data_IF_244849891778
#
_entry.id   IF_244849891778
#
_cell.length_a   1.000
_cell.length_b   1.000
_cell.length_c   1.000
_cell.angle_alpha   90.00
_cell.angle_beta   90.00
_cell.angle_gamma   90.00
#
_symmetry.space_group_name_H-M   'P 1'
#
loop_
_entity.id
_entity.type
_entity.pdbx_description
1 polymer ?
#
# COMPACT_ATOMS: atom_id res chain seq x y z
N UNK A 1 14.17 13.76 13.99
CA UNK A 1 14.81 14.02 12.45
C UNK A 1 14.50 15.96 12.88
N UNK A 2 15.42 15.95 11.55
CA UNK A 2 15.32 17.48 11.43
C UNK A 2 14.02 17.51 10.30
N UNK A 3 12.78 18.06 10.72
CA UNK A 3 12.03 18.33 10.06
C UNK A 3 12.23 19.45 8.89
N UNK A 4 13.12 20.53 9.23
CA UNK A 4 13.48 21.41 8.00
C UNK A 4 14.12 21.08 6.60
N UNK A 5 14.40 19.46 7.02
CA UNK A 5 14.83 18.54 5.74
C UNK A 5 14.06 18.29 4.57
N UNK A 6 12.55 18.40 5.42
CA UNK A 6 11.65 18.00 4.63
C UNK A 6 11.05 18.90 3.74
N UNK A 7 10.75 20.29 4.56
CA UNK A 7 9.97 21.44 3.65
C UNK A 7 10.78 21.56 2.93
N UNK A 8 11.64 21.42 1.82
CA UNK A 8 12.24 22.08 0.67
C UNK A 8 11.51 21.69 -0.69
N UNK A 9 12.00 22.82 -1.55
CA UNK A 9 11.31 22.42 -3.03
C UNK A 9 12.21 21.15 -3.45
N UNK A 10 11.51 19.99 -4.09
CA UNK A 10 12.16 19.19 -5.03
C UNK A 10 11.10 18.71 -5.97
N UNK A 11 12.26 18.39 -7.09
CA UNK A 11 11.59 17.25 -8.27
C UNK A 11 10.84 15.98 -7.19
N UNK A 12 10.05 15.48 -7.73
CA UNK A 12 9.73 14.13 -8.06
C UNK A 12 11.10 12.99 -8.19
N UNK A 13 11.94 12.74 -8.57
CA UNK A 13 13.14 12.25 -9.16
C UNK A 13 13.95 13.17 -7.52
N UNK A 14 13.97 13.67 -7.35
CA UNK A 14 14.85 13.75 -5.99
C UNK A 14 14.00 14.00 -4.78
N UNK A 15 13.23 13.94 -4.33
CA UNK A 15 11.97 13.39 -3.97
C UNK A 15 12.41 11.76 -3.51
N UNK A 16 12.31 10.90 -4.26
CA UNK A 16 13.10 9.61 -4.42
C UNK A 16 14.11 9.18 -3.73
N UNK A 17 15.41 10.23 -4.45
CA UNK A 17 16.77 10.04 -3.99
C UNK A 17 17.11 10.39 -2.76
N UNK A 18 16.12 11.34 -1.84
CA UNK A 18 16.42 11.84 -0.91
C UNK A 18 16.02 10.81 0.80
N UNK A 19 14.64 9.86 0.00
CA UNK A 19 14.30 9.10 0.48
C UNK A 19 14.67 7.66 1.10
N UNK A 20 15.59 7.43 -0.63
CA UNK A 20 16.89 6.76 -0.47
C UNK A 20 17.98 6.59 0.58
N UNK A 21 18.42 7.56 0.43
CA UNK A 21 19.60 8.78 1.25
C UNK A 21 19.04 8.52 2.83
N UNK A 22 17.91 8.50 2.93
CA UNK A 22 17.22 8.62 4.19
C UNK A 22 17.59 7.23 4.90
N UNK A 23 16.75 6.28 3.66
CA UNK A 23 16.49 4.93 4.36
C UNK A 23 18.02 3.83 4.22
N UNK A 24 18.80 4.70 3.38
CA UNK A 24 19.84 3.44 3.41
C UNK A 24 21.00 4.34 4.55
N UNK A 25 21.16 5.65 4.73
CA UNK A 25 21.95 6.23 5.83
C UNK A 25 21.29 5.76 7.19
N UNK A 26 20.50 5.66 7.30
CA UNK A 26 19.75 5.20 8.62
C UNK A 26 19.14 4.42 8.70
N UNK A 27 19.39 3.04 7.55
CA UNK A 27 18.85 1.33 7.69
C UNK A 27 19.21 0.89 9.20
N UNK A 28 20.34 1.41 9.93
CA UNK A 28 20.09 0.12 10.90
C UNK A 28 19.57 1.13 12.20
N UNK A 29 19.53 2.35 12.41
CA UNK A 29 18.51 2.73 13.61
C UNK A 29 16.93 2.50 12.88
N UNK A 30 16.43 2.36 12.01
CA UNK A 30 15.56 1.97 11.60
C UNK A 30 14.95 0.49 11.84
N UNK A 31 15.93 0.02 11.37
CA UNK A 31 15.98 -1.78 11.86
C UNK A 31 15.88 -2.26 13.56
N UNK A 32 16.96 -1.55 14.05
CA UNK A 32 17.06 -1.36 15.25
C UNK A 32 15.50 -1.24 16.05
N UNK A 33 14.57 -0.19 15.66
CA UNK A 33 13.56 0.57 16.44
C UNK A 33 12.40 -0.46 15.96
N UNK A 34 12.75 -1.21 14.76
CA UNK A 34 11.45 -1.60 14.16
C UNK A 34 11.26 -3.05 13.93
N UNK A 35 12.34 -3.89 13.85
CA UNK A 35 12.38 -5.31 13.75
C UNK A 35 11.41 -6.23 13.76
N UNK A 36 11.44 -5.98 15.49
CA UNK A 36 10.61 -7.07 15.78
C UNK A 36 8.76 -6.86 15.33
N UNK A 37 8.69 -5.79 15.13
CA UNK A 37 7.52 -5.20 14.56
C UNK A 37 7.26 -6.05 13.28
N UNK A 38 8.30 -5.56 12.38
CA UNK A 38 8.54 -6.20 10.82
C UNK A 38 8.50 -7.83 11.00
N UNK A 39 9.52 -8.27 12.08
CA UNK A 39 9.57 -9.72 12.12
C UNK A 39 7.96 -10.02 12.58
N UNK A 40 6.95 -9.79 13.12
CA UNK A 40 5.79 -11.04 13.63
C UNK A 40 5.34 -10.29 12.25
N UNK A 41 5.05 -8.96 11.40
CA UNK A 41 4.30 -9.25 10.66
C UNK A 41 4.37 -9.94 9.44
N UNK A 42 5.60 -9.99 9.08
CA UNK A 42 6.67 -11.02 8.45
C UNK A 42 5.64 -12.74 8.21
N UNK A 43 5.85 -13.06 9.62
CA UNK A 43 5.45 -14.20 10.11
C UNK A 43 4.38 -14.64 9.74
N UNK A 44 3.45 -13.48 10.17
CA UNK A 44 1.83 -13.30 9.94
C UNK A 44 1.68 -13.23 8.44
N UNK A 45 2.27 -12.70 7.68
CA UNK A 45 2.12 -12.77 6.57
C UNK A 45 2.49 -13.75 5.54
N UNK A 46 3.40 -14.40 5.62
CA UNK A 46 4.03 -16.28 5.77
C UNK A 46 2.66 -16.85 5.79
N UNK A 47 2.51 -16.97 6.89
CA UNK A 47 1.49 -18.02 7.37
C UNK A 47 0.14 -17.75 6.84
N UNK A 48 0.05 -16.86 6.50
CA UNK A 48 -1.44 -16.26 5.69
C UNK A 48 -1.61 -16.70 4.11
N UNK A 49 -0.24 -16.22 3.42
CA UNK A 49 0.39 -17.22 2.42
C UNK A 49 0.31 -18.51 2.45
N UNK A 50 0.77 -18.92 3.24
CA UNK A 50 0.86 -20.33 3.31
C UNK A 50 -0.42 -20.98 3.63
N UNK A 51 -1.62 -21.00 4.22
CA UNK A 51 -2.87 -21.39 4.73
C UNK A 51 -3.57 -21.21 2.68
N UNK A 52 -2.92 -20.12 2.58
CA UNK A 52 -3.87 -20.04 1.09
C UNK A 52 -2.93 -20.77 -0.13
N UNK A 53 -2.38 -21.22 0.43
CA UNK A 53 -1.57 -22.64 -0.74
C UNK A 53 -2.19 -24.12 -0.61
N UNK A 54 -2.48 -24.57 -2.20
CA UNK A 54 -3.41 -25.39 -1.55
C UNK A 54 -2.27 -26.63 -1.61
N UNK A 55 -2.43 -27.22 0.08
CA UNK A 55 -1.62 -27.93 1.19
C UNK A 55 -1.96 -29.36 0.80
N UNK A 56 -3.17 -29.86 0.25
CA UNK A 56 -3.91 -30.60 0.10
C UNK A 56 -4.05 -30.89 -1.48
N UNK A 57 -4.58 -32.21 -1.45
CA UNK A 57 -4.95 -32.67 -3.61
C UNK A 57 -5.88 -31.95 -3.61
N UNK A 58 -6.24 -31.39 -4.94
CA UNK A 58 -7.54 -30.15 -5.95
C UNK A 58 -8.73 -31.17 -5.20
N UNK A 59 -8.83 -32.55 -5.08
CA UNK A 59 -9.91 -34.04 -4.62
C UNK A 59 -10.26 -32.96 -3.15
N UNK A 60 -9.36 -32.53 -1.98
CA UNK A 60 -9.82 -31.74 -0.52
C UNK A 60 -9.86 -30.47 -0.70
N UNK A 61 -10.52 -29.45 -1.73
CA UNK A 61 -11.26 -28.47 -1.52
C UNK A 61 -12.34 -28.40 -1.43
N UNK A 62 -13.15 -29.07 -2.04
CA UNK A 62 -14.42 -29.44 -1.85
C UNK A 62 -14.76 -30.32 -0.51
N UNK A 63 -14.04 -30.36 -0.36
CA UNK A 63 -14.64 -31.38 1.38
C UNK A 63 -14.19 -30.37 2.76
N UNK A 64 -13.28 -29.70 2.61
CA UNK A 64 -13.42 -28.60 3.74
C UNK A 64 -14.51 -27.97 4.25
N UNK A 65 -15.04 -27.83 5.66
CA UNK A 65 -15.86 -27.30 6.30
C UNK A 65 -15.79 -25.23 5.73
N UNK A 66 -16.14 -25.21 4.89
CA UNK A 66 -16.31 -24.11 4.39
C UNK A 66 -16.38 -22.67 5.73
N UNK A 67 -16.90 -23.27 6.85
CA UNK A 67 -17.32 -22.18 7.76
C UNK A 67 -15.62 -22.46 8.99
N UNK A 68 -15.58 -23.39 8.99
CA UNK A 68 -14.23 -23.70 10.08
C UNK A 68 -12.88 -22.90 9.50
N UNK A 69 -12.76 -23.40 7.75
CA UNK A 69 -12.22 -22.53 7.33
C UNK A 69 -11.63 -20.92 6.98
N UNK A 70 -13.38 -20.76 6.55
CA UNK A 70 -13.94 -19.42 7.16
C UNK A 70 -13.10 -18.08 8.16
N UNK A 71 -13.48 -19.62 9.09
CA UNK A 71 -13.55 -18.19 10.99
C UNK A 71 -11.44 -18.37 10.75
N UNK A 72 -11.03 -19.24 10.60
CA UNK A 72 -9.36 -19.68 11.20
C UNK A 72 -8.61 -18.68 10.07
N UNK A 73 -9.26 -18.54 8.64
CA UNK A 73 -8.63 -17.54 7.97
C UNK A 73 -8.87 -15.77 8.42
N UNK A 74 -10.02 -15.57 8.92
CA UNK A 74 -10.44 -14.49 8.66
C UNK A 74 -9.82 -14.06 10.15
N UNK A 75 -9.37 -14.89 11.12
CA UNK A 75 -8.50 -14.65 12.22
C UNK A 75 -7.74 -13.86 12.12
N UNK A 76 -6.59 -14.90 11.31
CA UNK A 76 -5.32 -14.50 10.95
C UNK A 76 -5.24 -13.49 9.82
N UNK A 77 -6.49 -12.92 9.27
CA UNK A 77 -6.49 -11.51 8.67
C UNK A 77 -6.40 -10.56 9.47
N UNK A 78 -7.01 -10.58 10.42
CA UNK A 78 -7.33 -9.30 11.43
C UNK A 78 -6.13 -9.25 12.11
N UNK A 79 -4.81 -10.45 12.24
CA UNK A 79 -3.87 -10.20 13.15
C UNK A 79 -2.96 -9.87 12.33
N UNK A 80 -2.78 -9.92 10.87
CA UNK A 80 -2.21 -9.89 9.90
C UNK A 80 -2.11 -8.12 9.80
N UNK A 81 -3.70 -7.54 9.46
CA UNK A 81 -4.24 -6.29 10.14
C UNK A 81 -3.30 -5.84 10.93
N UNK A 82 -3.75 -5.71 12.07
CA UNK A 82 -3.51 -5.38 13.78
C UNK A 82 -1.73 -5.39 12.86
N UNK A 83 -0.96 -6.21 13.25
CA UNK A 83 0.67 -6.25 12.75
C UNK A 83 1.13 -4.83 12.11
N UNK A 84 0.12 -4.98 11.17
CA UNK A 84 0.52 -4.02 9.84
C UNK A 84 0.04 -2.48 10.49
N UNK A 85 -0.59 -2.64 11.13
CA UNK A 85 -1.14 -1.03 11.81
C UNK A 85 0.05 -0.79 12.75
N UNK A 86 0.70 -1.93 13.98
CA UNK A 86 1.74 -2.01 14.69
C UNK A 86 2.63 -1.18 14.08
N UNK A 87 2.65 -2.11 12.74
CA UNK A 87 4.67 -1.49 12.42
C UNK A 87 4.65 -0.51 11.53
N UNK A 88 3.66 0.13 11.13
CA UNK A 88 3.24 1.45 10.31
C UNK A 88 3.38 2.48 11.28
N UNK A 89 2.61 2.06 12.35
CA UNK A 89 3.30 3.32 13.59
C UNK A 89 4.25 3.20 14.56
N UNK A 90 5.32 1.77 14.26
CA UNK A 90 6.62 2.02 14.51
C UNK A 90 7.37 2.70 13.78
N UNK A 91 7.62 2.37 12.14
CA UNK A 91 7.83 3.13 11.65
C UNK A 91 8.03 4.51 11.48
N UNK A 92 6.32 5.11 11.54
CA UNK A 92 6.41 6.63 11.52
C UNK A 92 7.09 7.51 13.33
N UNK A 93 6.65 6.54 14.00
CA UNK A 93 7.19 6.70 15.52
C UNK A 93 8.94 6.92 15.46
N UNK A 94 9.39 6.24 14.43
CA UNK A 94 11.13 6.31 14.13
C UNK A 94 11.00 7.58 13.67
N UNK A 95 10.26 8.24 12.73
CA UNK A 95 10.43 9.29 11.62
C UNK A 95 10.02 10.59 12.34
N UNK A 96 8.79 10.17 13.11
CA UNK A 96 8.75 11.83 14.22
C UNK A 96 8.66 12.16 15.12
N UNK A 97 9.03 11.11 16.01
CA UNK A 97 9.27 11.15 17.36
C UNK A 97 7.77 11.34 18.16
N UNK A 98 6.84 11.20 17.85
CA UNK A 98 5.64 11.66 18.49
C UNK A 98 5.12 10.48 19.37
N UNK A 99 5.91 9.23 19.58
CA UNK A 99 5.21 8.47 20.45
C UNK A 99 4.27 7.18 19.68
N UNK A 100 4.61 6.14 19.79
CA UNK A 100 3.62 4.91 19.13
C UNK A 100 2.17 5.56 19.07
N UNK A 101 1.60 5.45 20.72
CA UNK A 101 0.18 5.83 20.53
C UNK A 101 -0.20 6.53 20.12
N UNK A 102 0.36 7.68 19.26
CA UNK A 102 -0.66 8.97 19.02
C UNK A 102 -0.08 8.83 17.33
N UNK A 103 0.77 8.00 16.79
CA UNK A 103 0.76 7.70 15.36
C UNK A 103 -0.40 6.33 15.37
N UNK A 104 -0.55 5.51 15.73
CA UNK A 104 -1.40 4.24 15.88
C UNK A 104 -2.66 4.86 15.58
N UNK A 105 -2.96 6.17 16.21
CA UNK A 105 -4.76 6.87 16.08
C UNK A 105 -4.84 7.50 14.46
N UNK A 106 -3.62 8.41 14.71
CA UNK A 106 -3.25 9.00 13.58
C UNK A 106 -3.20 7.73 12.17
N UNK A 107 -2.66 7.13 12.26
CA UNK A 107 -2.55 6.04 10.91
C UNK A 107 -3.84 5.18 11.30
N UNK A 108 -4.65 4.79 12.13
CA UNK A 108 -5.84 4.45 11.99
C UNK A 108 -7.31 5.19 11.08
N UNK A 109 -6.75 6.28 11.96
CA UNK A 109 -8.21 7.79 11.28
C UNK A 109 -7.88 7.11 9.59
N UNK A 110 -6.62 7.72 9.00
CA UNK A 110 -6.52 7.84 7.67
C UNK A 110 -6.67 6.37 6.85
N UNK A 111 -6.35 4.90 7.52
CA UNK A 111 -6.50 3.96 7.50
C UNK A 111 -8.14 3.89 6.73
N UNK A 112 -8.74 3.91 7.84
CA UNK A 112 -10.09 3.95 8.50
C UNK A 112 -10.73 5.17 6.73
N UNK A 113 -10.39 6.22 6.28
CA UNK A 113 -10.98 6.63 5.15
C UNK A 113 -10.47 5.68 3.74
N UNK A 114 -9.38 5.08 4.06
CA UNK A 114 -8.49 4.62 3.12
C UNK A 114 -9.95 3.32 3.09
N UNK A 115 -9.99 2.61 3.99
CA UNK A 115 -11.12 1.13 3.54
C UNK A 115 -12.62 1.61 3.55
N UNK A 116 -13.27 2.90 3.79
CA UNK A 116 -14.35 3.31 2.99
C UNK A 116 -14.23 3.61 1.71
N UNK A 117 -13.41 4.65 1.34
CA UNK A 117 -13.47 4.06 0.07
C UNK A 117 -12.98 3.08 -0.92
N UNK A 118 -12.21 1.70 -0.63
CA UNK A 118 -12.35 0.60 -1.07
C UNK A 118 -13.85 -0.27 -0.93
N UNK A 119 -13.95 -0.31 0.35
CA UNK A 119 -15.00 -1.17 0.32
C UNK A 119 -16.85 -0.18 -0.68
N UNK A 120 -16.20 0.85 -1.09
CA UNK A 120 -17.33 1.60 -2.11
C UNK A 120 -16.94 1.39 -3.61
N UNK A 121 -15.57 1.23 -4.07
CA UNK A 121 -15.41 0.66 -5.28
C UNK A 121 -15.65 -0.44 -5.71
N UNK A 122 -15.07 -1.12 -4.56
CA UNK A 122 -14.62 -2.49 -4.71
C UNK A 122 -15.80 -3.80 -4.23
N UNK A 123 -16.61 -3.08 -3.26
CA UNK A 123 -17.80 -3.82 -2.70
C UNK A 123 -19.13 -3.28 -3.09
N UNK A 124 -19.30 -1.71 -2.71
CA UNK A 124 -20.96 -1.41 -2.92
C UNK A 124 -21.44 -0.92 -4.46
N UNK A 125 -20.06 -0.79 -5.39
CA UNK A 125 -20.15 -0.44 -7.41
C UNK A 125 -20.31 -1.52 -7.70
N UNK A 126 -19.64 -2.80 -7.27
CA UNK A 126 -19.69 -3.98 -8.37
C UNK A 126 -21.54 -4.47 -7.81
N UNK A 127 -21.70 -4.64 -6.75
CA UNK A 127 -23.11 -4.86 -6.40
C UNK A 127 -24.40 -3.92 -7.06
N UNK A 128 -24.33 -2.58 -7.65
CA UNK A 128 -24.59 -1.90 -8.22
C UNK A 128 -24.56 -2.05 -9.73
N UNK A 129 -23.53 -2.37 -10.39
CA UNK A 129 -23.24 -2.38 -11.45
C UNK A 129 -23.42 -3.80 -12.27
N UNK A 130 -23.85 -5.18 -11.13
CA UNK A 130 -24.05 -6.57 -11.57
C UNK A 130 -25.15 -6.06 -12.48
N UNK A 131 -25.99 -5.65 -11.97
CA UNK A 131 -27.68 -5.99 -12.66
C UNK A 131 -27.49 -5.61 -14.70
N UNK A 132 -26.67 -4.44 -14.51
CA UNK A 132 -26.27 -3.72 -15.88
C UNK A 132 -25.80 -5.23 -16.48
N UNK A 133 -24.34 -5.40 -15.81
CA UNK A 133 -23.38 -6.31 -16.77
C UNK A 133 -24.26 -7.69 -17.02
N UNK A 134 -25.16 -7.96 -16.15
CA UNK A 134 -25.85 -9.38 -16.60
C UNK A 134 -27.02 -9.07 -17.92
N UNK A 135 -27.17 -8.19 -17.87
CA UNK A 135 -28.22 -7.89 -19.24
C UNK A 135 -27.17 -7.25 -20.91
N UNK A 136 -25.73 -6.76 -20.41
CA UNK A 136 -25.00 -6.96 -21.18
C UNK A 136 -24.37 -7.94 -21.69
N UNK A 137 -24.50 -8.65 -20.91
CA UNK A 137 -23.67 -10.21 -20.98
C UNK A 137 -24.53 -11.26 -21.69
N UNK A 138 -26.02 -11.31 -21.23
CA UNK A 138 -27.00 -12.09 -21.95
C UNK A 138 -27.01 -11.57 -23.27
N UNK A 139 -26.56 -10.27 -23.79
CA UNK A 139 -26.76 -9.37 -25.15
C UNK A 139 -25.73 -10.31 -25.92
N UNK A 140 -24.49 -10.92 -25.07
CA UNK A 140 -23.30 -10.92 -25.73
C UNK A 140 -23.39 -12.65 -26.17
N UNK A 141 -23.15 -13.17 -27.04
CA UNK A 141 -23.81 -14.15 -27.69
C UNK A 141 -22.77 -15.09 -27.33
N UNK A 142 -21.65 -14.87 -27.39
CA UNK A 142 -20.23 -15.39 -27.13
C UNK A 142 -19.57 -15.54 -25.80
N UNK A 143 -18.85 -16.29 -25.23
CA UNK A 143 -18.19 -16.37 -23.74
C UNK A 143 -16.89 -15.53 -23.76
N UNK A 144 -16.56 -15.51 -24.83
CA UNK A 144 -15.43 -14.58 -25.34
C UNK A 144 -15.10 -13.58 -24.85
N UNK A 145 -17.03 -12.47 -25.69
CA UNK A 145 -17.48 -11.53 -25.17
C UNK A 145 -17.30 -11.29 -23.67
N UNK A 146 -18.23 -12.17 -22.71
CA UNK A 146 -18.29 -12.16 -21.52
C UNK A 146 -17.30 -11.87 -20.86
N UNK A 147 -16.26 -12.47 -21.33
CA UNK A 147 -14.48 -12.58 -20.54
C UNK A 147 -14.49 -11.32 -20.58
N UNK A 148 -14.32 -10.24 -21.83
CA UNK A 148 -13.89 -8.92 -22.60
C UNK A 148 -14.79 -8.16 -21.59
N UNK A 149 -16.17 -7.89 -21.35
CA UNK A 149 -16.80 -7.16 -20.97
C UNK A 149 -16.44 -7.42 -19.14
N UNK A 150 -16.68 -8.48 -18.52
CA UNK A 150 -15.82 -8.35 -17.11
C UNK A 150 -14.86 -8.39 -17.16
N UNK A 151 -13.84 -8.23 -17.88
CA UNK A 151 -12.41 -7.85 -17.82
C UNK A 151 -12.30 -6.69 -18.06
N UNK A 152 -13.21 -5.83 -18.79
CA UNK A 152 -13.16 -4.32 -18.97
C UNK A 152 -13.92 -3.74 -18.18
N UNK A 153 -14.85 -3.94 -17.43
CA UNK A 153 -15.18 -3.27 -16.38
C UNK A 153 -14.31 -3.22 -15.15
N UNK A 154 -13.81 -4.38 -14.79
CA UNK A 154 -12.79 -4.63 -13.35
C UNK A 154 -11.53 -3.61 -13.75
N UNK A 155 -10.98 -3.60 -14.81
CA UNK A 155 -9.53 -2.47 -15.56
C UNK A 155 -10.81 -0.97 -15.23
N UNK A 156 -11.69 -0.70 -15.90
CA UNK A 156 -11.78 0.26 -15.85
C UNK A 156 -12.71 1.14 -14.66
N UNK A 157 -12.95 0.34 -13.53
CA UNK A 157 -13.37 0.61 -12.42
C UNK A 157 -11.92 1.01 -12.01
N UNK A 158 -10.86 -0.54 -11.43
CA UNK A 158 -9.63 -0.40 -11.23
C UNK A 158 -9.14 1.12 -11.90
N UNK A 159 -9.17 1.25 -12.69
CA UNK A 159 -8.83 3.03 -12.81
C UNK A 159 -9.14 4.30 -12.22
N UNK A 160 -10.86 4.17 -12.21
CA UNK A 160 -11.12 5.02 -11.11
C UNK A 160 -10.96 4.78 -10.00
N UNK A 161 -11.10 4.06 -9.65
CA UNK A 161 -10.16 3.65 -8.09
C UNK A 161 -9.34 4.33 -8.00
N UNK A 162 -8.38 4.62 -8.83
CA UNK A 162 -6.91 4.77 -8.48
C UNK A 162 -7.11 6.22 -8.73
N UNK A 163 -7.41 6.54 -9.86
CA UNK A 163 -7.61 8.01 -10.02
C UNK A 163 -8.13 9.19 -8.56
N UNK A 164 -9.22 8.53 -7.65
CA UNK A 164 -10.25 8.38 -6.65
C UNK A 164 -8.90 8.37 -5.49
N UNK A 165 -8.49 7.51 -5.26
CA UNK A 165 -7.56 6.79 -4.33
C UNK A 165 -6.10 7.86 -4.30
N UNK A 166 -5.60 8.25 -5.20
CA UNK A 166 -4.47 8.59 -5.29
C UNK A 166 -4.31 10.42 -4.83
N UNK A 167 -5.66 11.07 -4.81
CA UNK A 167 -4.99 12.32 -3.96
C UNK A 167 -4.86 12.24 -2.71
N UNK A 168 -5.83 11.05 -2.32
CA UNK A 168 -5.46 10.64 -0.59
C UNK A 168 -3.72 10.31 0.35
N UNK A 169 -3.07 10.07 -1.28
CA UNK A 169 -1.57 9.53 -0.56
C UNK A 169 -1.35 11.00 -0.13
N UNK A 170 -1.24 11.66 -0.28
CA UNK A 170 -1.16 13.47 0.64
C UNK A 170 -1.51 13.40 1.76
N UNK A 171 -2.63 12.65 1.96
CA UNK A 171 -3.45 12.87 3.77
C UNK A 171 -2.47 12.05 4.44
N UNK A 172 -1.93 11.64 4.19
CA UNK A 172 -0.91 10.32 5.37
C UNK A 172 0.01 10.87 5.50
N UNK A 173 0.99 11.65 4.72
CA UNK A 173 2.34 12.45 5.92
C UNK A 173 1.48 13.74 6.31
N UNK A 174 1.09 14.26 5.69
CA UNK A 174 -0.11 15.64 6.33
C UNK A 174 -0.57 15.05 7.46
N UNK A 175 -0.98 14.26 7.96
CA UNK A 175 -1.67 13.45 9.16
C UNK A 175 -0.69 13.24 9.87
N UNK A 176 0.39 12.72 9.61
CA UNK A 176 1.47 12.50 10.70
C UNK A 176 2.66 13.46 10.96
N UNK A 177 2.46 14.27 10.09
CA UNK A 177 3.57 15.05 10.28
C UNK A 177 2.92 16.29 11.26
N UNK A 178 1.55 16.93 10.87
CA UNK A 178 0.76 17.65 11.18
C UNK A 178 0.82 17.96 12.89
N UNK A 179 0.89 19.52 13.52
CA UNK A 179 0.90 19.48 15.09
C UNK A 179 -0.67 19.07 15.49
N UNK A 180 -0.71 18.09 16.96
CA UNK A 180 -1.73 18.13 17.82
C UNK A 180 -3.14 19.32 17.83
N UNK A 181 -2.82 20.24 17.50
CA UNK A 181 -3.61 21.28 17.50
C UNK A 181 -4.89 21.23 16.45
N UNK A 182 -4.02 20.99 15.24
CA UNK A 182 -4.84 21.40 14.01
C UNK A 182 -5.82 20.50 13.49
N UNK A 183 -6.76 20.60 13.10
CA UNK A 183 -8.21 18.65 13.18
C UNK A 183 -7.73 18.76 11.86
N UNK A 184 -8.16 17.69 11.82
CA UNK A 184 -7.37 16.80 10.10
C UNK A 184 -8.49 17.45 9.30
N UNK A 185 -8.73 18.21 8.04
CA UNK A 185 -9.65 18.47 7.17
C UNK A 185 -9.27 17.60 5.91
N UNK A 186 -9.93 16.57 5.94
CA UNK A 186 -9.57 15.74 4.91
C UNK A 186 -9.92 16.34 3.33
N UNK A 187 -10.96 16.46 3.19
CA UNK A 187 -11.37 17.82 1.98
C UNK A 187 -10.41 18.56 1.77
N UNK A 188 -9.52 19.46 2.49
CA UNK A 188 -9.02 20.63 1.99
C UNK A 188 -7.65 19.80 1.47
N UNK A 189 -7.16 18.33 1.93
CA UNK A 189 -6.34 17.68 1.77
C UNK A 189 -6.32 16.95 0.29
N UNK A 190 -7.51 16.48 0.36
CA UNK A 190 -7.92 16.09 -1.36
C UNK A 190 -7.87 17.26 -2.39
N UNK A 191 -8.50 18.58 -2.27
CA UNK A 191 -8.49 19.18 -3.14
C UNK A 191 -7.05 19.76 -3.50
N UNK A 192 -5.78 19.50 -2.19
CA UNK A 192 -4.64 20.24 -2.95
C UNK A 192 -3.88 18.92 -3.50
N UNK A 193 -4.42 17.91 -3.02
CA UNK A 193 -3.54 16.29 -3.47
C UNK A 193 -4.28 16.48 -5.38
N UNK A 194 -5.81 16.85 -5.60
CA UNK A 194 -5.81 16.69 -6.87
C UNK A 194 -5.12 17.91 -7.71
N UNK A 195 -5.04 19.18 -7.56
CA UNK A 195 -3.84 20.47 -7.64
C UNK A 195 -2.65 19.93 -8.10
N UNK A 196 -2.31 19.11 -6.97
CA UNK A 196 -0.57 18.51 -7.66
C UNK A 196 -1.06 17.01 -7.73
N UNK A 197 -2.10 16.41 -8.62
CA UNK A 197 -2.30 15.05 -9.37
C UNK A 197 -1.02 14.37 -10.37
N UNK A 198 -0.34 15.29 -10.57
CA UNK A 198 0.31 14.61 -11.87
C UNK A 198 1.37 14.28 -10.95
N UNK A 199 2.17 15.35 -10.01
CA UNK A 199 3.01 14.87 -9.33
C UNK A 199 3.09 13.70 -8.34
N UNK A 200 1.96 13.80 -7.97
CA UNK A 200 1.63 12.38 -7.15
C UNK A 200 1.59 11.30 -8.28
N UNK A 201 1.31 11.21 -9.26
CA UNK A 201 0.79 10.45 -10.05
C UNK A 201 2.09 9.68 -10.37
N UNK A 202 3.30 10.40 -10.52
CA UNK A 202 4.32 10.16 -11.25
C UNK A 202 5.39 9.18 -10.10
N UNK A 203 5.04 10.18 -9.19
CA UNK A 203 5.44 9.27 -7.76
C UNK A 203 5.38 8.20 -7.57
N UNK A 204 4.13 7.70 -7.86
CA UNK A 204 3.25 6.56 -7.29
C UNK A 204 3.79 5.45 -8.74
N UNK A 205 3.57 5.93 -9.64
CA UNK A 205 4.13 4.87 -10.99
C UNK A 205 5.45 4.97 -10.95
N UNK A 206 6.71 5.93 -11.24
CA UNK A 206 8.24 5.45 -10.52
C UNK A 206 8.19 4.70 -9.69
N UNK A 207 7.63 4.91 -8.18
CA UNK A 207 7.55 3.94 -7.39
C UNK A 207 7.12 2.48 -7.61
N UNK A 208 6.16 2.25 -8.07
CA UNK A 208 5.46 1.21 -8.50
C UNK A 208 6.45 0.12 -9.59
N UNK A 209 6.82 1.21 -10.45
CA UNK A 209 8.08 0.21 -11.25
C UNK A 209 9.01 -0.02 -10.43
N UNK A 210 9.64 0.90 -9.71
CA UNK A 210 10.62 0.27 -9.16
C UNK A 210 10.73 -0.86 -8.00
N UNK A 211 9.10 -0.47 -7.13
CA UNK A 211 9.12 -1.92 -6.71
C UNK A 211 8.63 -3.32 -7.12
N UNK A 212 8.29 -3.39 -8.26
CA UNK A 212 7.83 -4.34 -9.28
C UNK A 212 9.28 -5.13 -9.50
N UNK A 213 10.26 -4.17 -9.48
CA UNK A 213 11.92 -4.80 -10.15
C UNK A 213 12.30 -6.02 -9.19
N UNK A 214 12.40 -4.53 -7.89
CA UNK A 214 12.92 -5.71 -6.79
C UNK A 214 11.82 -6.73 -5.95
N UNK A 215 10.58 -6.29 -6.48
CA UNK A 215 9.98 -7.26 -5.75
C UNK A 215 9.83 -8.96 -6.59
N UNK A 216 10.62 -8.40 -8.08
CA UNK A 216 10.72 -9.56 -9.26
C UNK A 216 11.65 -10.89 -8.68
N UNK A 217 12.96 -9.78 -7.99
CA UNK A 217 14.21 -10.32 -7.49
C UNK A 217 13.95 -10.71 -6.37
N UNK A 218 13.21 -10.32 -5.41
CA UNK A 218 13.45 -10.63 -4.01
C UNK A 218 12.16 -11.98 -3.85
N UNK A 219 11.24 -12.53 -4.81
CA UNK A 219 10.15 -12.98 -4.66
C UNK A 219 11.12 -14.31 -5.34
N UNK A 220 12.34 -14.10 -5.98
CA UNK A 220 12.65 -15.11 -6.38
C UNK A 220 12.63 -16.87 -5.62
N UNK A 221 13.18 -16.94 -5.00
CA UNK A 221 13.60 -17.59 -3.76
C UNK A 221 11.86 -18.70 -3.30
N UNK A 222 11.32 -17.24 -3.05
CA UNK A 222 9.96 -17.78 -3.05
C UNK A 222 9.29 -18.79 -3.85
N UNK A 223 9.10 -18.02 -4.87
CA UNK A 223 8.34 -18.78 -6.08
C UNK A 223 9.04 -19.81 -6.72
N UNK A 224 10.53 -20.18 -6.70
CA UNK A 224 11.12 -21.36 -6.75
C UNK A 224 10.13 -22.68 -5.81
N UNK A 225 10.23 -22.13 -4.57
CA UNK A 225 9.16 -22.96 -3.63
C UNK A 225 8.48 -23.81 -3.98
N UNK A 226 7.19 -21.98 -4.17
CA UNK A 226 5.82 -22.15 -4.50
C UNK A 226 5.92 -23.84 -5.61
N UNK A 227 6.80 -23.29 -6.78
CA UNK A 227 6.92 -24.50 -7.95
C UNK A 227 7.20 -25.61 -7.44
N UNK A 228 8.34 -26.06 -6.95
CA UNK A 228 8.28 -27.34 -6.05
C UNK A 228 7.12 -27.99 -5.12
N UNK A 229 6.38 -27.23 -4.65
CA UNK A 229 5.05 -27.39 -4.15
C UNK A 229 4.04 -27.76 -4.96
N UNK A 230 4.13 -27.02 -6.07
CA UNK A 230 3.19 -27.40 -7.25
C UNK A 230 3.55 -28.43 -8.12
N UNK A 231 4.78 -28.55 -8.27
CA UNK A 231 4.85 -30.15 -8.84
C UNK A 231 4.87 -31.04 -8.06
N UNK A 232 5.13 -31.09 -6.85
CA UNK A 232 5.49 -32.67 -5.71
C UNK A 232 3.71 -32.84 -5.53
N UNK A 233 2.71 -31.68 -5.63
CA UNK A 233 0.83 -32.16 -5.92
C UNK A 233 0.88 -32.79 -7.00
N UNK A 234 1.70 -32.50 -8.31
CA UNK A 234 0.84 -32.72 -9.75
C UNK A 234 1.07 -34.27 -9.77
N UNK A 235 2.38 -34.40 -9.07
CA UNK A 235 3.44 -35.76 -9.16
C UNK A 235 2.28 -36.31 -8.60
N UNK A 236 1.71 -36.18 -7.09
CA UNK A 236 0.95 -36.99 -6.26
C UNK A 236 -0.22 -37.67 -6.64
N UNK A 237 -1.06 -36.52 -7.69
CA UNK A 237 -2.52 -36.75 -8.82
C UNK A 237 -1.46 -37.63 -10.28
N UNK A 238 -0.79 -37.73 -10.16
CA UNK A 238 0.11 -38.78 -11.33
C UNK A 238 0.46 -40.23 -10.60
N UNK A 239 0.33 -40.37 -9.50
CA UNK A 239 0.66 -41.38 -9.35
C UNK A 239 2.06 -41.85 -8.37
N UNK A 240 2.71 -40.65 -8.60
CA UNK A 240 4.19 -40.82 -7.81
C UNK A 240 4.17 -40.33 -6.36
N UNK A 241 4.22 -41.58 -5.33
CA UNK A 241 4.31 -41.14 -3.88
C UNK A 241 5.67 -40.69 -3.66
N UNK A 242 6.43 -40.10 -4.17
CA UNK A 242 7.44 -39.04 -3.79
C UNK A 242 6.85 -37.46 -3.42
N UNK A 243 6.33 -38.13 -1.94
CA UNK A 243 5.69 -36.66 -0.92
C UNK A 243 7.39 -35.56 -0.86
N UNK A 244 5.90 -34.40 -0.12
CA UNK A 244 7.32 -33.43 0.05
C UNK A 244 7.96 -33.87 1.68
N UNK A 245 9.20 -33.67 1.42
CA UNK A 245 10.42 -33.93 2.63
C UNK A 245 9.59 -33.46 3.79
N UNK A 246 9.61 -33.46 5.18
CA UNK A 246 9.00 -32.97 6.23
C UNK A 246 9.48 -31.64 7.13
N UNK A 247 10.97 -31.34 6.01
CA UNK A 247 11.43 -30.28 6.19
C UNK A 247 11.19 -28.87 5.15
N UNK A 248 10.56 -29.27 4.33
CA UNK A 248 10.00 -28.22 3.11
C UNK A 248 9.01 -27.48 3.93
N UNK A 249 8.24 -27.62 4.45
CA UNK A 249 7.17 -26.74 5.41
C UNK A 249 8.24 -25.52 6.32
N UNK A 250 8.88 -25.54 7.02
CA UNK A 250 9.16 -24.51 7.97
C UNK A 250 10.61 -24.11 7.01
N UNK A 251 11.28 -24.86 6.12
CA UNK A 251 11.95 -23.93 5.26
C UNK A 251 11.28 -23.52 3.97
N UNK A 252 10.09 -23.50 4.06
CA UNK A 252 9.11 -22.45 3.08
C UNK A 252 8.75 -21.22 3.89
N UNK A 253 8.16 -21.92 4.93
CA UNK A 253 7.83 -20.50 6.05
C UNK A 253 9.11 -19.34 6.29
N UNK A 254 10.30 -20.25 6.57
CA UNK A 254 11.39 -19.44 6.45
C UNK A 254 11.64 -18.54 5.50
N UNK A 255 11.66 -19.17 4.71
CA UNK A 255 12.52 -17.98 3.59
C UNK A 255 11.30 -17.02 2.92
N UNK A 256 10.11 -17.55 3.17
CA UNK A 256 8.98 -16.39 2.97
C UNK A 256 8.91 -15.42 3.92
N UNK A 257 8.91 -15.76 5.23
CA UNK A 257 9.20 -14.66 6.70
C UNK A 257 10.35 -13.79 5.93
N UNK A 258 11.70 -14.01 5.98
CA UNK A 258 12.60 -13.59 5.60
C UNK A 258 12.76 -12.66 4.46
N UNK A 259 11.78 -13.13 3.15
CA UNK A 259 11.55 -12.54 2.03
C UNK A 259 10.54 -11.06 2.39
N UNK A 260 9.64 -11.28 2.83
CA UNK A 260 8.53 -10.44 3.14
C UNK A 260 8.99 -9.33 4.66
N UNK A 261 9.52 -10.05 5.52
CA UNK A 261 11.02 -8.89 6.42
C UNK A 261 11.98 -8.03 6.05
N UNK A 262 12.35 -8.25 4.97
CA UNK A 262 13.04 -6.95 4.02
C UNK A 262 12.05 -6.43 2.84
N UNK A 263 11.10 -6.76 2.31
CA UNK A 263 9.73 -6.62 1.49
C UNK A 263 9.11 -4.83 2.20
N UNK A 264 9.04 -5.78 3.50
CA UNK A 264 8.56 -4.42 4.47
C UNK A 264 9.12 -2.98 4.34
N UNK A 265 10.70 -2.60 3.89
CA UNK A 265 11.23 -1.72 4.19
C UNK A 265 11.57 -1.53 3.11
N UNK A 266 11.17 -1.97 1.87
CA UNK A 266 11.27 -1.65 0.54
C UNK A 266 9.93 -0.71 0.31
N UNK A 267 8.92 -1.14 0.91
CA UNK A 267 7.52 -0.51 1.00
C UNK A 267 7.67 0.56 1.64
N UNK A 268 8.40 0.85 3.42
CA UNK A 268 8.64 2.09 4.25
C UNK A 268 9.34 2.78 3.25
N UNK A 269 9.96 2.49 2.52
CA UNK A 269 10.91 3.37 1.80
C UNK A 269 10.25 4.58 0.64
N UNK A 270 9.50 3.79 -0.16
CA UNK A 270 8.32 4.47 -0.92
C UNK A 270 7.61 5.29 0.14
N UNK A 271 6.78 4.82 0.87
CA UNK A 271 6.40 5.71 2.05
C UNK A 271 6.98 6.81 2.43
N UNK A 272 8.47 6.88 2.23
CA UNK A 272 9.22 7.95 2.60
C UNK A 272 8.72 8.94 1.71
N UNK A 273 8.79 8.34 0.40
CA UNK A 273 9.18 9.65 -1.01
C UNK A 273 7.96 10.32 -1.29
N UNK A 274 7.19 9.35 -0.58
CA UNK A 274 5.46 10.51 -0.57
C UNK A 274 5.62 11.43 0.67
N UNK A 275 6.62 11.50 1.63
CA UNK A 275 6.80 12.25 3.11
C UNK A 275 7.60 13.51 1.91
N UNK A 276 8.38 13.10 1.80
CA UNK A 276 9.41 14.23 0.92
C UNK A 276 8.57 14.82 -0.59
N UNK A 277 7.89 14.13 -0.45
CA UNK A 277 6.42 14.74 -1.55
C UNK A 277 5.87 15.89 -1.51
N UNK A 278 5.17 15.42 -0.20
CA UNK A 278 4.23 16.57 0.90
C UNK A 278 4.90 17.58 1.08
N UNK A 279 6.21 16.87 1.64
CA UNK A 279 7.27 18.29 2.25
C UNK A 279 7.24 19.46 0.87
N UNK A 280 7.75 18.98 -0.37
CA UNK A 280 8.11 19.98 -1.76
C UNK A 280 6.71 20.38 -1.99
N UNK A 281 5.29 19.60 -1.84
CA UNK A 281 4.06 20.20 -2.50
C UNK A 281 3.62 21.55 -1.39
N UNK A 282 3.84 21.16 -0.20
CA UNK A 282 3.77 22.61 0.78
C UNK A 282 4.52 23.59 0.95
N UNK A 283 5.61 23.53 0.38
CA UNK A 283 6.52 24.29 0.21
C UNK A 283 6.12 25.06 -0.88
N UNK A 284 5.74 24.64 -1.92
CA UNK A 284 5.36 25.32 -3.20
C UNK A 284 4.06 26.15 -3.06
N UNK A 285 3.18 25.73 -1.99
CA UNK A 285 2.10 26.17 -1.69
C UNK A 285 2.01 27.10 -0.92
N UNK A 286 3.03 27.29 0.09
CA UNK A 286 3.36 28.60 0.93
C UNK A 286 4.11 29.97 -0.04
N UNK A 287 5.23 29.19 -0.79
CA UNK A 287 5.38 30.78 -1.74
C UNK A 287 4.83 30.87 -2.56
N UNK A 288 3.59 30.08 -3.38
CA UNK A 288 2.59 30.86 -4.28
C UNK A 288 1.76 31.73 -3.16
N UNK A 289 1.95 31.61 -2.05
CA UNK A 289 0.63 32.29 -1.06
C UNK A 289 1.33 33.77 -0.76
N UNK A 290 2.82 33.37 -0.72
CA UNK A 290 3.67 34.69 -0.02
C UNK A 290 3.80 35.63 -1.32
N UNK A 291 3.77 34.81 -2.46
CA UNK A 291 3.86 35.66 -3.39
C UNK A 291 2.53 36.59 -4.23
N UNK A 292 1.42 36.03 -4.11
CA UNK A 292 -0.14 36.33 -4.19
C UNK A 292 0.02 37.49 -2.88
N UNK A 293 0.25 37.42 -1.42
CA UNK A 293 0.22 38.59 -0.64
C UNK A 293 0.71 39.67 -0.83
N UNK A 294 1.85 39.13 -1.66
CA UNK A 294 3.04 40.81 -2.03
C UNK A 294 2.65 41.27 -3.14
N UNK A 295 2.14 40.92 -4.69
CA UNK A 295 0.81 41.21 -5.25
C UNK A 295 0.18 41.82 -5.17
N UNK A 296 -0.70 41.54 -4.07
CA UNK A 296 -2.18 42.26 -3.66
C UNK A 296 -1.44 43.26 -2.64
N UNK A 297 -0.62 43.80 -1.74
CA UNK A 297 -0.11 44.78 -1.63
C UNK A 297 0.59 46.00 -2.20
N UNK A 298 1.37 45.32 -3.31
CA UNK A 298 1.62 46.28 -4.25
C UNK A 298 0.51 46.77 -4.84
N UNK A 299 -0.35 46.08 -5.31
CA UNK A 299 -1.48 46.50 -6.15
C UNK A 299 -2.78 47.91 -5.29
N UNK A 300 -2.54 47.35 -4.10
CA UNK A 300 -3.33 48.30 -3.00
C UNK A 300 -2.24 49.83 -2.95
N UNK A 301 -1.03 49.50 -2.77
CA UNK A 301 0.01 50.80 -2.38
C UNK A 301 -0.34 51.86 -3.88
N UNK A 302 -0.87 50.89 -4.91
CA UNK A 302 -0.22 52.06 -6.22
C UNK A 302 -1.93 52.63 -6.58
N UNK A 303 -3.23 51.81 -5.48
CA UNK A 303 -4.27 52.40 -5.66
C UNK A 303 -4.70 53.60 -4.64
N UNK A 304 -4.06 53.86 -3.62
CA UNK A 304 -3.56 54.72 -2.52
C UNK A 304 -2.82 56.16 -3.24
N UNK A 305 -2.21 55.52 -4.26
CA UNK A 305 -0.89 56.89 -4.86
C UNK A 305 -2.05 57.09 -5.93
N UNK A 306 -3.10 56.89 -6.58
CA UNK A 306 -4.09 57.71 -7.60
C UNK A 306 -5.21 58.32 -6.49
#
# INVERSE_FOLDING_TARGET
>A
MDTNKIFKYRSVTACMRASYELATGHLVQILKKTWWASLILAIFTAITIYFRMPNKGLHDWGQLNPWASFSTQTVIYLFTILCTFVTCSALWNWFNSKGMKQNLIRYSSVMLIYAVICIFFFGLLPLATKPLIGRLADAASSPNKMLLLSTGELILRGFIAMICILPFAYILPRNMLREASVPLRPWKSYTCGLRHFGSIFMMGFLGILLIFIITLIMLMPTCILMYVQIKSQLGALEGDPLGIPAYFTPLFLLVMTLTFFFYIYVIAWWGFSFTYLYGAIETQEKEKKERLQAENQEHDVVHHIQ
#
